data_IF_122348558087
#
_entry.id   IF_122348558087
#
_cell.length_a   1.000
_cell.length_b   1.000
_cell.length_c   1.000
_cell.angle_alpha   90.00
_cell.angle_beta   90.00
_cell.angle_gamma   90.00
#
_symmetry.space_group_name_H-M   'P 1'
#
loop_
_entity.id
_entity.type
_entity.pdbx_description
1 polymer ?
#
# COMPACT_ATOMS: atom_id res chain seq x y z
N UNK A 1 -13.88 -13.70 -8.83
CA UNK A 1 -12.87 -13.32 -7.92
C UNK A 1 -13.39 -12.49 -6.26
N UNK A 2 -12.98 -13.04 -5.62
CA UNK A 2 -13.43 -11.87 -3.95
C UNK A 2 -12.21 -11.17 -3.88
N UNK A 3 -12.89 -10.26 -3.40
CA UNK A 3 -12.41 -8.68 -2.79
C UNK A 3 -11.80 -8.75 -1.57
N UNK A 4 -11.12 -8.71 -0.72
CA UNK A 4 -9.90 -9.22 0.56
C UNK A 4 -9.67 -7.54 1.05
N UNK A 5 -9.63 -6.96 2.27
CA UNK A 5 -9.48 -5.70 2.92
C UNK A 5 -8.44 -5.88 3.83
N UNK A 6 -7.40 -5.41 3.48
CA UNK A 6 -5.92 -5.56 4.16
C UNK A 6 -5.74 -3.76 4.87
N UNK A 7 -5.01 -4.06 6.26
CA UNK A 7 -4.73 -3.21 6.86
C UNK A 7 -2.72 -3.49 7.04
N UNK A 8 -1.87 -2.70 6.62
CA UNK A 8 -0.35 -3.48 6.56
C UNK A 8 0.00 -2.16 6.99
N UNK A 9 1.35 -2.51 8.18
CA UNK A 9 2.26 -2.28 8.72
C UNK A 9 1.89 -0.87 9.63
N UNK A 10 2.18 -1.83 10.84
CA UNK A 10 1.23 -1.31 12.42
C UNK A 10 2.80 -2.09 13.22
N UNK A 11 2.64 -1.45 14.35
CA UNK A 11 3.61 -1.75 15.22
C UNK A 11 2.93 -2.08 16.93
N UNK A 12 3.24 -2.98 17.15
CA UNK A 12 3.24 -3.34 18.95
C UNK A 12 3.97 -2.92 20.16
N UNK A 13 3.88 -3.43 21.27
CA UNK A 13 5.09 -3.46 21.89
C UNK A 13 5.77 -4.07 22.02
N UNK A 14 6.52 -4.88 21.12
CA UNK A 14 7.67 -5.50 20.82
C UNK A 14 8.60 -4.52 19.84
N UNK A 15 8.10 -3.25 19.29
CA UNK A 15 8.86 -2.15 18.48
C UNK A 15 8.62 -0.99 19.66
N UNK A 16 7.59 -0.44 19.15
CA UNK A 16 7.17 1.32 19.29
C UNK A 16 5.84 1.85 19.26
N UNK A 17 5.16 0.69 19.18
CA UNK A 17 3.66 0.71 19.06
C UNK A 17 2.91 0.75 20.88
N UNK A 18 1.74 1.17 21.14
CA UNK A 18 1.43 1.31 22.31
C UNK A 18 0.51 -0.30 22.91
N UNK A 19 0.08 -1.08 21.65
CA UNK A 19 -0.77 -2.39 21.81
C UNK A 19 -0.06 -3.28 21.93
N UNK A 20 -0.43 -4.69 22.29
CA UNK A 20 -0.20 -5.94 21.81
C UNK A 20 -1.12 -6.54 20.76
N UNK A 21 -0.35 -7.47 20.14
CA UNK A 21 -1.36 -7.78 19.18
C UNK A 21 -2.18 -8.52 19.00
N UNK A 22 -2.96 -8.67 20.37
CA UNK A 22 -4.43 -9.00 20.54
C UNK A 22 -5.04 -7.78 20.62
N UNK A 23 -4.35 -6.42 21.05
CA UNK A 23 -5.03 -5.50 20.96
C UNK A 23 -5.27 -4.70 19.01
N UNK A 24 -4.40 -4.94 18.85
CA UNK A 24 -4.47 -4.97 17.03
C UNK A 24 -5.87 -5.61 16.31
N UNK A 25 -5.67 -7.25 16.62
CA UNK A 25 -6.85 -8.21 16.63
C UNK A 25 -8.31 -7.40 16.49
N UNK A 26 -8.25 -7.08 18.21
CA UNK A 26 -9.62 -6.35 18.33
C UNK A 26 -10.30 -4.78 17.41
N UNK A 27 -8.85 -3.88 17.04
CA UNK A 27 -8.87 -3.32 16.34
C UNK A 27 -9.50 -3.06 14.96
N UNK A 28 -8.77 -4.65 14.16
CA UNK A 28 -9.36 -5.03 13.04
C UNK A 28 -10.46 -5.45 12.99
N UNK A 29 -11.08 -5.88 13.63
CA UNK A 29 -12.10 -6.47 13.95
C UNK A 29 -13.42 -5.70 13.69
N UNK A 30 -13.35 -4.22 14.49
CA UNK A 30 -13.70 -2.96 15.06
C UNK A 30 -13.69 -2.41 13.68
N UNK A 31 -12.61 -2.53 12.99
CA UNK A 31 -12.63 -1.87 11.33
C UNK A 31 -13.32 -2.89 10.51
N UNK A 32 -13.22 -4.01 10.32
CA UNK A 32 -14.06 -5.07 9.68
C UNK A 32 -13.40 -5.00 8.49
N UNK A 33 -12.16 -5.30 8.60
CA UNK A 33 -10.91 -5.67 7.68
C UNK A 33 -10.68 -7.24 7.75
N UNK A 34 -10.31 -7.62 6.57
CA UNK A 34 -10.32 -9.26 6.70
C UNK A 34 -9.33 -10.18 7.22
N UNK A 35 -7.69 -8.90 7.06
CA UNK A 35 -6.17 -9.21 7.30
C UNK A 35 -5.38 -8.27 8.02
N UNK A 36 -4.59 -8.84 8.64
CA UNK A 36 -3.64 -7.77 9.59
C UNK A 36 -2.06 -8.19 9.05
N UNK A 37 -1.40 -7.53 8.63
CA UNK A 37 -0.07 -7.62 8.50
C UNK A 37 0.93 -6.69 9.58
N UNK A 38 1.24 -7.46 10.47
CA UNK A 38 1.89 -6.25 11.31
C UNK A 38 3.63 -6.59 11.11
N UNK A 39 4.06 -5.59 11.86
CA UNK A 39 5.45 -5.04 10.62
C UNK A 39 6.40 -4.51 11.83
N UNK A 40 6.25 -5.28 13.23
CA UNK A 40 7.40 -4.46 14.37
C UNK A 40 9.11 -3.99 14.10
N UNK A 41 9.77 -2.84 14.65
CA UNK A 41 10.81 -2.98 13.93
C UNK A 41 11.81 -4.15 14.25
N UNK A 42 12.40 -4.33 13.38
CA UNK A 42 13.47 -5.44 13.36
C UNK A 42 13.54 -6.53 14.29
N UNK A 43 11.87 -7.34 14.62
CA UNK A 43 12.10 -8.12 15.15
C UNK A 43 10.74 -8.86 14.73
N UNK A 44 11.25 -10.25 13.96
CA UNK A 44 10.04 -11.01 13.86
C UNK A 44 9.67 -11.39 14.85
N UNK A 45 7.93 -11.44 15.20
CA UNK A 45 7.27 -11.75 16.48
C UNK A 45 6.57 -13.41 16.03
N UNK A 46 7.71 -14.19 16.30
CA UNK A 46 6.83 -15.27 16.03
C UNK A 46 6.01 -16.33 16.85
N UNK A 47 4.65 -16.86 15.89
CA UNK A 47 3.59 -17.91 17.12
C UNK A 47 2.26 -17.12 17.23
N UNK A 48 2.47 -15.99 16.15
CA UNK A 48 0.95 -14.97 16.79
C UNK A 48 0.36 -15.10 15.08
N UNK A 49 0.79 -15.23 13.82
CA UNK A 49 -0.18 -15.47 12.65
C UNK A 49 -1.00 -16.38 13.05
N UNK A 50 -2.22 -15.88 12.92
CA UNK A 50 -3.49 -16.94 13.02
C UNK A 50 -5.08 -16.08 12.53
N UNK A 51 -5.69 -16.81 13.11
CA UNK A 51 -7.43 -16.51 13.51
C UNK A 51 -7.52 -15.76 14.28
N UNK A 52 -8.09 -14.55 14.53
CA UNK A 52 -9.02 -13.37 15.54
C UNK A 52 -10.37 -13.76 15.32
N UNK A 53 -11.96 -14.40 16.03
CA UNK A 53 -13.19 -14.37 15.70
C UNK A 53 -13.50 -13.54 17.16
N UNK A 54 -14.62 -12.87 16.66
CA UNK A 54 -15.70 -12.43 17.10
C UNK A 54 -16.58 -12.57 16.73
N UNK A 55 -17.93 -13.21 17.26
CA UNK A 55 -18.95 -13.47 17.10
C UNK A 55 -19.05 -14.72 15.54
N UNK A 56 -19.52 -13.66 14.43
CA UNK A 56 -19.33 -14.10 13.00
C UNK A 56 -17.83 -13.41 12.03
N UNK A 57 -17.38 -12.76 13.22
CA UNK A 57 -16.19 -11.95 12.07
C UNK A 57 -15.11 -12.85 12.40
N UNK A 58 -14.31 -13.02 11.47
CA UNK A 58 -13.05 -13.30 11.64
C UNK A 58 -11.88 -12.56 10.87
N UNK A 59 -11.12 -12.36 11.24
CA UNK A 59 -10.03 -11.63 10.88
C UNK A 59 -8.43 -12.72 11.16
N UNK A 60 -7.74 -12.38 10.02
CA UNK A 60 -6.42 -12.78 9.76
C UNK A 60 -5.17 -12.19 9.58
N UNK A 61 -4.71 -12.30 11.43
CA UNK A 61 -3.50 -11.87 11.50
C UNK A 61 -1.89 -12.74 11.07
N UNK A 62 -1.15 -11.85 10.07
CA UNK A 62 -0.23 -12.59 9.56
C UNK A 62 1.48 -11.52 10.26
N UNK A 63 1.84 -12.05 10.62
CA UNK A 63 3.52 -11.37 11.01
C UNK A 63 4.82 -10.92 10.01
N UNK A 64 4.77 -9.92 9.78
CA UNK A 64 6.13 -9.45 9.05
C UNK A 64 7.05 -8.91 9.83
N UNK A 65 7.62 -7.49 9.11
CA UNK A 65 8.83 -7.00 9.85
C UNK A 65 8.85 -5.46 9.30
N UNK A 66 9.24 -4.79 9.58
CA UNK A 66 9.77 -3.77 9.39
C UNK A 66 11.56 -3.30 9.74
N UNK A 67 11.78 -3.49 8.56
CA UNK A 67 13.81 -3.55 8.85
C UNK A 67 14.37 -2.35 8.19
N UNK A 68 15.38 -1.86 9.52
CA UNK A 68 15.91 -0.49 8.95
C UNK A 68 17.68 -1.12 9.79
N UNK A 69 18.07 -0.21 9.50
CA UNK A 69 20.05 0.63 9.96
C UNK A 69 19.78 0.96 10.98
N UNK A 70 19.77 0.10 12.61
CA UNK A 70 19.68 0.78 13.63
C UNK A 70 20.95 1.80 13.62
N UNK A 71 21.87 1.48 13.03
CA UNK A 71 23.34 1.87 13.13
C UNK A 71 23.41 3.70 12.70
N UNK A 72 22.34 3.76 11.64
CA UNK A 72 21.89 4.93 11.28
C UNK A 72 21.34 6.11 11.99
N UNK A 73 21.91 7.35 12.67
CA UNK A 73 21.18 8.40 13.38
C UNK A 73 20.29 8.67 12.77
N UNK A 74 19.32 8.45 11.78
CA UNK A 74 18.35 9.74 11.16
C UNK A 74 17.39 8.23 10.72
N UNK A 75 17.44 6.70 11.45
CA UNK A 75 16.64 5.40 11.14
C UNK A 75 16.71 5.72 9.53
N UNK A 76 16.48 5.60 8.23
CA UNK A 76 16.09 5.81 6.85
C UNK A 76 15.95 4.18 6.24
N UNK A 77 15.70 4.70 5.31
CA UNK A 77 15.65 2.97 4.42
C UNK A 77 15.03 1.62 5.00
N UNK A 78 13.11 2.04 5.47
CA UNK A 78 12.57 1.08 5.99
C UNK A 78 12.16 0.23 4.75
N UNK A 79 12.42 -1.40 5.24
CA UNK A 79 11.78 -2.11 4.48
C UNK A 79 11.02 -3.12 5.02
N UNK A 80 9.35 -3.32 4.25
CA UNK A 80 8.13 -3.86 4.93
C UNK A 80 8.65 -5.72 4.79
N UNK A 81 8.81 -6.41 5.21
CA UNK A 81 9.03 -8.00 4.43
C UNK A 81 7.89 -9.08 5.01
N UNK A 82 7.43 -9.17 4.63
CA UNK A 82 6.12 -10.35 4.81
C UNK A 82 6.90 -11.82 3.78
N UNK A 83 6.19 -12.93 5.14
CA UNK A 83 6.22 -14.31 4.51
C UNK A 83 7.24 -15.02 4.46
N UNK A 84 8.29 -14.24 5.54
CA UNK A 84 9.67 -15.68 6.19
C UNK A 84 9.31 -15.95 6.96
N UNK A 85 10.29 -16.58 7.06
CA UNK A 85 10.10 -17.60 8.64
C UNK A 85 11.57 -17.20 9.81
N UNK A 86 12.14 -16.47 9.01
CA UNK A 86 13.86 -16.21 10.15
C UNK A 86 14.20 -14.85 10.09
N UNK A 87 14.24 -14.35 11.29
CA UNK A 87 14.44 -12.99 11.66
C UNK A 87 16.19 -12.27 10.20
N UNK A 88 15.62 -11.09 10.11
CA UNK A 88 16.29 -10.88 8.82
C UNK A 88 17.34 -9.33 9.50
N UNK A 89 16.97 -8.90 10.44
CA UNK A 89 17.52 -7.65 10.58
C UNK A 89 19.05 -7.36 10.94
N UNK A 90 19.80 -8.69 10.78
CA UNK A 90 21.41 -8.87 10.72
C UNK A 90 22.23 -8.38 9.23
N UNK A 91 20.65 -8.15 8.42
CA UNK A 91 20.93 -8.06 6.97
C UNK A 91 20.93 -6.30 6.68
N UNK A 92 20.45 -5.48 7.48
CA UNK A 92 19.94 -4.39 7.48
C UNK A 92 20.58 -3.13 7.44
N UNK A 93 22.10 -3.17 7.42
CA UNK A 93 23.42 -2.49 6.88
C UNK A 93 23.85 -2.77 5.35
N UNK A 94 22.78 -3.48 5.11
CA UNK A 94 22.71 -3.52 3.58
C UNK A 94 21.76 -4.12 2.58
N UNK A 95 21.16 -2.91 2.07
CA UNK A 95 19.56 -2.81 1.47
C UNK A 95 19.29 -4.04 0.35
N UNK A 96 20.53 -4.07 -0.34
CA UNK A 96 20.84 -5.11 -1.39
C UNK A 96 20.58 -6.49 -1.06
N UNK A 97 21.43 -6.74 -0.10
CA UNK A 97 21.26 -7.93 0.63
C UNK A 97 20.33 -8.61 1.47
N UNK A 98 19.49 -7.42 2.24
CA UNK A 98 18.39 -7.68 2.62
C UNK A 98 17.17 -8.18 1.83
N UNK A 99 17.34 -7.68 0.76
CA UNK A 99 16.26 -7.63 -0.25
C UNK A 99 16.27 -9.36 -0.82
N UNK A 100 17.89 -9.36 -1.00
CA UNK A 100 18.13 -10.91 -1.63
C UNK A 100 17.91 -11.76 -0.80
N UNK A 101 18.61 -11.62 0.82
CA UNK A 101 17.61 -12.81 1.98
C UNK A 101 15.89 -12.74 1.76
N UNK A 102 15.45 -11.68 1.68
CA UNK A 102 13.77 -12.18 1.45
C UNK A 102 13.80 -12.87 0.52
N UNK A 103 13.86 -12.19 -0.46
CA UNK A 103 13.98 -13.06 -2.05
C UNK A 103 14.45 -14.70 -2.19
N UNK A 104 14.89 -15.20 -1.15
CA UNK A 104 15.68 -16.34 -0.57
C UNK A 104 14.81 -17.27 0.15
N UNK A 105 14.37 -16.35 0.86
CA UNK A 105 13.04 -16.94 1.57
C UNK A 105 11.76 -16.96 1.06
N UNK A 106 11.14 -16.54 -0.14
CA UNK A 106 10.25 -16.32 -0.98
C UNK A 106 9.50 -15.38 -0.37
N UNK A 107 10.00 -14.53 0.53
CA UNK A 107 9.15 -13.07 0.91
C UNK A 107 8.75 -12.62 -0.07
N UNK A 108 7.72 -11.26 0.09
CA UNK A 108 7.69 -10.00 0.19
C UNK A 108 8.64 -9.07 0.72
N UNK A 109 8.83 -7.78 -0.20
CA UNK A 109 9.69 -6.50 0.57
C UNK A 109 9.02 -5.83 -0.66
N UNK A 110 8.69 -4.76 0.66
CA UNK A 110 7.99 -3.13 0.02
C UNK A 110 8.98 -2.20 0.82
N UNK A 111 9.55 -1.19 -0.16
CA UNK A 111 9.78 0.05 0.10
C UNK A 111 8.79 0.72 1.22
N UNK A 112 9.13 1.06 2.49
CA UNK A 112 8.08 1.64 3.40
C UNK A 112 8.38 3.33 3.08
N UNK A 113 7.46 3.71 3.07
CA UNK A 113 7.22 5.40 2.91
C UNK A 113 8.42 6.52 1.98
N UNK A 114 8.39 5.82 0.93
CA UNK A 114 10.31 5.77 0.11
C UNK A 114 9.95 7.47 0.09
N UNK A 115 9.57 8.23 0.35
CA UNK A 115 9.61 9.73 -0.03
C UNK A 115 8.60 10.26 1.32
N UNK A 116 9.55 10.93 2.61
CA UNK A 116 9.09 11.22 3.84
C UNK A 116 9.65 12.37 4.25
N UNK A 117 9.09 13.41 4.76
CA UNK A 117 9.49 14.56 5.29
C UNK A 117 9.97 15.12 6.69
N UNK A 118 10.42 15.63 7.29
CA UNK A 118 11.39 15.82 8.73
C UNK A 118 10.13 16.56 9.07
N UNK A 119 10.02 15.90 10.55
CA UNK A 119 8.53 16.87 11.13
C UNK A 119 9.28 17.71 12.11
N UNK A 120 9.60 18.87 11.72
CA UNK A 120 11.04 19.90 13.09
C UNK A 120 10.04 20.00 14.21
N UNK A 121 8.87 20.58 14.55
CA UNK A 121 7.92 20.56 15.11
C UNK A 121 7.96 19.58 16.44
N UNK A 122 8.02 18.37 16.31
CA UNK A 122 8.63 17.08 16.65
C UNK A 122 10.19 16.25 16.95
N UNK A 123 10.95 16.74 16.63
CA UNK A 123 12.28 16.53 16.02
C UNK A 123 12.61 15.19 16.19
N UNK A 124 11.56 14.49 14.46
CA UNK A 124 11.60 13.98 14.21
C UNK A 124 11.99 13.95 13.09
N UNK A 125 13.15 13.33 12.51
CA UNK A 125 14.16 13.28 11.11
C UNK A 125 13.31 12.58 9.86
N UNK A 126 13.76 12.34 8.74
CA UNK A 126 13.79 12.21 7.43
C UNK A 126 13.56 10.57 7.52
N UNK A 127 13.01 9.35 7.24
CA UNK A 127 12.96 8.00 7.12
C UNK A 127 12.69 7.45 5.59
N UNK A 128 12.86 8.38 4.70
CA UNK A 128 12.92 7.99 3.43
C UNK A 128 13.71 6.81 2.47
N UNK A 129 13.46 6.50 1.98
CA UNK A 129 14.40 5.74 1.29
C UNK A 129 15.87 6.13 0.64
N UNK A 130 17.09 5.92 0.51
CA UNK A 130 18.33 6.73 0.29
C UNK A 130 18.70 5.93 -1.47
N UNK A 131 18.97 4.20 -0.77
CA UNK A 131 19.26 3.67 -2.02
C UNK A 131 18.66 3.24 -2.82
N UNK A 132 18.16 3.91 -4.31
CA UNK A 132 17.62 3.71 -5.11
C UNK A 132 18.57 2.61 -6.33
N UNK A 133 19.22 2.59 -5.81
CA UNK A 133 20.50 1.50 -7.07
C UNK A 133 20.05 -0.17 -7.13
N UNK A 134 19.13 -0.41 -5.85
CA UNK A 134 18.76 -1.53 -5.42
C UNK A 134 17.44 -2.37 -6.09
N UNK A 135 17.71 -3.41 -6.44
CA UNK A 135 16.87 -4.84 -7.22
C UNK A 135 16.24 -5.68 -6.29
N UNK A 136 15.12 -5.91 -7.30
CA UNK A 136 14.55 -7.24 -6.88
C UNK A 136 13.47 -7.24 -5.45
N UNK A 137 12.99 -6.06 -5.24
CA UNK A 137 12.22 -6.06 -4.07
C UNK A 137 10.54 -5.66 -4.98
N UNK A 138 9.68 -6.16 -4.38
CA UNK A 138 8.08 -6.79 -4.60
C UNK A 138 7.58 -4.91 -5.13
N UNK A 139 7.59 -4.08 -4.45
CA UNK A 139 6.84 -2.60 -4.87
C UNK A 139 7.47 -2.06 -3.51
N UNK A 140 6.38 -0.56 -3.53
CA UNK A 140 6.80 -0.02 -2.49
C UNK A 140 5.17 0.65 -1.95
N UNK A 141 5.52 1.22 -0.44
CA UNK A 141 4.32 1.52 -0.02
C UNK A 141 4.09 3.05 -0.36
N UNK A 142 3.05 3.36 -1.49
CA UNK A 142 2.57 4.64 -1.99
C UNK A 142 1.72 5.33 -1.45
N UNK A 143 1.35 4.67 -0.63
CA UNK A 143 0.25 5.87 0.48
C UNK A 143 1.00 5.33 1.94
N UNK A 144 1.47 6.21 2.29
CA UNK A 144 1.63 6.09 3.87
C UNK A 144 0.94 7.42 4.63
N UNK A 145 0.24 6.69 6.11
CA UNK A 145 -0.57 7.75 6.76
C UNK A 145 0.38 8.41 7.24
N UNK A 146 1.16 7.72 8.19
CA UNK A 146 2.30 8.80 8.95
C UNK A 146 2.99 9.52 7.73
N UNK A 147 3.33 8.95 6.92
CA UNK A 147 4.50 9.97 6.14
C UNK A 147 3.16 11.15 5.63
N UNK A 148 2.10 11.19 5.08
CA UNK A 148 1.57 11.72 5.21
C UNK A 148 1.05 12.98 6.22
N UNK A 149 1.07 12.69 6.98
CA UNK A 149 0.75 13.05 8.63
C UNK A 149 1.60 14.15 9.00
N UNK A 150 3.02 13.81 9.07
CA UNK A 150 4.25 14.62 8.52
C UNK A 150 4.59 15.94 7.74
N UNK A 151 4.19 15.39 6.47
CA UNK A 151 4.15 16.26 5.46
C UNK A 151 3.33 17.43 5.77
N UNK A 152 1.88 16.99 5.98
CA UNK A 152 0.92 17.96 6.13
C UNK A 152 0.55 19.15 7.50
N UNK A 153 1.45 17.84 8.61
CA UNK A 153 1.33 18.83 9.80
C UNK A 153 2.76 19.39 10.34
N UNK A 154 3.25 20.18 9.34
CA UNK A 154 4.68 20.88 9.46
C UNK A 154 4.16 22.12 10.34
N UNK A 155 3.51 22.34 10.90
CA UNK A 155 3.71 23.75 12.11
C UNK A 155 2.64 23.14 13.73
N UNK A 156 3.29 22.92 14.69
CA UNK A 156 1.94 22.48 16.28
C UNK A 156 0.88 22.91 15.82
N UNK A 157 0.23 24.35 15.37
CA UNK A 157 -1.40 24.13 15.37
C UNK A 157 -2.18 23.13 13.93
N UNK A 158 -1.41 22.91 13.09
CA UNK A 158 -1.81 21.85 12.47
C UNK A 158 -1.69 20.70 12.60
N UNK A 159 -0.70 19.86 13.30
CA UNK A 159 -0.43 19.01 13.96
C UNK A 159 -1.00 18.92 15.08
N UNK A 160 -1.53 19.28 15.67
CA UNK A 160 -2.24 19.22 16.46
C UNK A 160 -4.11 19.26 16.02
N UNK A 161 -4.27 19.77 15.29
CA UNK A 161 -5.64 20.04 14.67
C UNK A 161 -6.08 18.59 13.83
N UNK A 162 -4.98 18.29 12.89
CA UNK A 162 -4.53 16.24 12.11
C UNK A 162 -4.76 15.63 13.43
N UNK A 163 -3.86 15.44 14.71
CA UNK A 163 -3.55 15.07 15.73
C UNK A 163 -5.24 14.17 16.46
N UNK A 164 -5.86 15.58 16.59
CA UNK A 164 -7.27 15.52 17.20
C UNK A 164 -8.46 15.47 16.81
N UNK A 165 -8.27 15.90 14.87
CA UNK A 165 -9.14 15.43 14.11
C UNK A 165 -8.60 14.49 12.63
N UNK A 166 -8.42 13.12 12.56
CA UNK A 166 -7.61 12.53 12.13
C UNK A 166 -8.48 12.44 10.63
N UNK A 167 -9.70 12.66 10.40
CA UNK A 167 -10.65 12.55 9.49
C UNK A 167 -10.56 13.35 8.33
N UNK A 168 -9.51 14.97 9.04
CA UNK A 168 -9.10 15.78 7.71
C UNK A 168 -8.35 15.61 7.27
N UNK A 169 -7.17 14.55 7.60
CA UNK A 169 -5.88 14.85 6.93
C UNK A 169 -5.34 13.75 5.69
N UNK A 170 -6.34 12.86 5.57
CA UNK A 170 -5.75 11.63 4.53
C UNK A 170 -6.38 12.48 3.38
N UNK A 171 -5.56 12.94 2.85
CA UNK A 171 -5.89 13.70 1.42
C UNK A 171 -5.46 13.11 -0.03
N UNK A 172 -4.71 11.68 -0.19
CA UNK A 172 -3.96 10.90 -1.52
C UNK A 172 -2.54 10.59 -0.94
N UNK A 173 -1.57 9.66 -1.91
CA UNK A 173 -0.36 9.83 -1.75
C UNK A 173 0.30 10.97 -1.89
N UNK A 174 1.31 10.99 -1.66
CA UNK A 174 2.02 12.26 -1.92
C UNK A 174 2.56 12.36 -3.30
N UNK A 175 2.69 13.53 -4.33
CA UNK A 175 2.45 13.49 -5.27
C UNK A 175 3.80 13.60 -5.93
N UNK A 176 4.93 13.50 -5.52
CA UNK A 176 6.50 12.90 -5.65
C UNK A 176 6.74 10.96 -5.55
N UNK A 177 5.77 10.90 -4.45
CA UNK A 177 5.59 9.38 -4.30
C UNK A 177 5.15 8.88 -5.35
N UNK A 178 3.66 9.46 -6.34
CA UNK A 178 3.14 8.93 -7.04
C UNK A 178 4.30 9.66 -8.54
N UNK A 179 4.87 10.26 -8.70
CA UNK A 179 5.52 10.54 -9.80
C UNK A 179 6.97 9.41 -9.88
N UNK A 180 7.72 9.19 -8.52
CA UNK A 180 8.62 8.40 -8.00
C UNK A 180 8.04 6.53 -8.72
N UNK A 181 7.10 6.32 -8.44
CA UNK A 181 6.06 5.29 -8.48
C UNK A 181 6.00 4.67 -10.04
N UNK A 182 5.77 6.15 -10.94
CA UNK A 182 5.34 6.13 -12.49
C UNK A 182 6.49 5.54 -13.25
N UNK A 183 7.85 6.47 -12.45
CA UNK A 183 9.21 6.64 -12.87
C UNK A 183 9.65 4.74 -12.91
N UNK A 184 8.86 4.59 -11.74
CA UNK A 184 10.00 2.77 -11.53
C UNK A 184 9.11 1.92 -12.15
N UNK A 185 8.11 1.70 -12.53
CA UNK A 185 7.15 1.46 -13.25
C UNK A 185 8.22 0.90 -14.56
N UNK A 186 8.34 2.34 -15.35
CA UNK A 186 8.65 2.40 -16.33
C UNK A 186 10.49 1.99 -16.89
N UNK A 187 10.65 2.08 -15.95
CA UNK A 187 12.56 1.93 -15.74
C UNK A 187 12.54 0.28 -15.01
N UNK A 188 11.73 -0.33 -14.27
CA UNK A 188 12.05 -1.28 -13.65
C UNK A 188 11.55 -2.79 -14.63
N UNK A 189 12.73 -3.70 -15.10
CA UNK A 189 12.45 -5.09 -15.95
C UNK A 189 11.42 -5.27 -15.14
N UNK A 190 10.70 -5.70 -13.49
CA UNK A 190 9.60 -6.10 -13.42
C UNK A 190 8.89 -4.94 -12.65
N UNK A 191 6.93 -5.80 -12.48
CA UNK A 191 6.68 -5.09 -11.92
C UNK A 191 6.79 -4.21 -10.55
N UNK A 192 6.59 -3.16 -10.46
CA UNK A 192 6.66 -2.67 -9.03
C UNK A 192 5.29 -1.98 -8.43
N UNK A 193 4.79 -3.03 -7.08
CA UNK A 193 3.59 -3.03 -6.97
C UNK A 193 3.17 -2.01 -5.77
N UNK A 194 2.66 -1.62 -5.45
CA UNK A 194 1.80 0.02 -4.65
C UNK A 194 0.86 -0.99 -4.01
N UNK A 195 1.30 -0.94 -2.77
CA UNK A 195 0.34 -1.21 -1.30
C UNK A 195 0.05 0.71 -0.73
N UNK A 196 -0.99 0.32 0.25
CA UNK A 196 -1.22 1.53 1.25
C UNK A 196 -1.12 0.51 2.04
N UNK A 197 -0.27 1.59 3.14
CA UNK A 197 -0.05 1.48 4.86
C UNK A 197 -0.26 2.59 5.64
N UNK A 198 -0.97 2.21 6.82
CA UNK A 198 -1.33 2.68 8.15
C UNK A 198 -0.09 3.23 8.79
N UNK A 199 1.05 2.37 9.19
CA UNK A 199 2.20 3.02 9.89
C UNK A 199 1.98 2.95 11.45
N UNK A 200 0.76 2.20 11.84
CA UNK A 200 0.18 2.29 13.47
C UNK A 200 0.93 2.27 14.21
N UNK A 201 0.55 3.06 15.14
CA UNK A 201 1.43 3.07 16.66
C UNK A 201 0.46 2.98 18.09
N UNK A 202 -0.73 3.54 17.03
CA UNK A 202 -1.55 4.07 18.54
C UNK A 202 -1.00 4.92 19.28
N UNK A 203 -0.50 6.21 18.85
CA UNK A 203 0.55 6.87 20.30
C UNK A 203 -0.30 7.28 21.46
N UNK A 204 0.16 6.34 23.04
CA UNK A 204 -0.41 7.27 24.28
C UNK A 204 0.46 8.54 24.70
N UNK A 205 -0.56 9.41 24.92
CA UNK A 205 0.29 10.38 25.61
C UNK A 205 -0.55 10.64 27.13
N UNK A 206 0.48 10.37 28.62
CA UNK A 206 -0.04 10.75 29.72
C UNK A 206 -0.29 12.37 29.99
N UNK A 207 -0.76 13.02 30.02
CA UNK A 207 -1.14 14.33 30.77
C UNK A 207 -1.11 14.19 32.22
N UNK A 208 -0.97 14.15 33.37
CA UNK A 208 -1.35 13.51 35.29
C UNK A 208 -2.30 12.27 34.71
N UNK A 209 -3.61 12.45 35.37
CA UNK A 209 -4.24 11.36 35.36
C UNK A 209 -4.73 10.84 33.88
N UNK A 210 -4.90 12.41 32.76
CA UNK A 210 -5.92 12.58 31.34
C UNK A 210 -4.30 11.40 30.61
N UNK A 211 -5.36 10.52 29.66
CA UNK A 211 -4.78 9.49 28.91
C UNK A 211 -5.41 9.98 27.61
N UNK A 212 -4.72 10.61 26.37
CA UNK A 212 -4.77 10.92 25.30
C UNK A 212 -4.20 10.16 24.27
N UNK A 213 -4.85 9.10 23.66
CA UNK A 213 -4.66 8.35 22.50
C UNK A 213 -5.04 9.27 21.16
N UNK A 214 -3.89 9.54 20.52
CA UNK A 214 -3.88 9.95 18.94
C UNK A 214 -3.75 8.86 18.00
N UNK A 215 -4.55 8.97 16.89
CA UNK A 215 -4.49 7.52 16.22
C UNK A 215 -4.78 6.12 16.22
N UNK A 216 -6.14 5.69 16.84
CA UNK A 216 -6.49 4.56 17.50
C UNK A 216 -6.35 3.53 16.32
N UNK A 217 -5.78 2.96 16.77
CA UNK A 217 -5.65 1.20 15.81
C UNK A 217 -7.05 1.27 14.53
N UNK A 218 -7.86 0.99 15.49
CA UNK A 218 -9.37 1.27 14.99
C UNK A 218 -9.63 2.21 13.51
N UNK A 219 -9.04 3.56 13.92
CA UNK A 219 -9.53 4.61 13.03
C UNK A 219 -8.40 4.51 11.67
N UNK A 220 -7.10 4.05 12.18
CA UNK A 220 -6.09 3.83 10.99
C UNK A 220 -6.50 2.33 10.05
N UNK A 221 -6.90 1.86 10.56
CA UNK A 221 -7.45 0.13 9.64
C UNK A 221 -8.72 0.30 9.21
N UNK A 222 -9.34 1.92 9.35
CA UNK A 222 -10.76 1.63 8.89
C UNK A 222 -10.67 3.04 7.68
N UNK A 223 -9.46 3.55 7.68
CA UNK A 223 -9.34 4.82 7.00
C UNK A 223 -8.39 4.38 5.40
N UNK A 224 -7.71 3.85 5.89
CA UNK A 224 -6.29 3.67 4.96
C UNK A 224 -6.39 2.05 4.86
N UNK A 225 -6.80 1.53 3.78
CA UNK A 225 -6.34 0.30 3.42
C UNK A 225 -5.12 -0.73 2.44
N UNK A 226 -5.18 -1.23 1.90
CA UNK A 226 -4.95 -2.22 0.91
C UNK A 226 -5.46 -3.31 0.32
N UNK A 227 -6.70 -3.02 -0.89
CA UNK A 227 -7.89 -3.94 -1.04
C UNK A 227 -6.82 -5.03 -2.44
N UNK A 228 -7.32 -6.17 -1.89
CA UNK A 228 -6.42 -7.28 -2.94
C UNK A 228 -7.94 -7.95 -3.64
N UNK A 229 -7.62 -8.47 -4.56
CA UNK A 229 -8.39 -9.88 -5.41
C UNK A 229 -7.91 -10.73 -5.62
N UNK A 230 -8.83 -11.97 -5.30
CA UNK A 230 -8.30 -13.37 -4.75
C UNK A 230 -8.78 -14.31 -5.31
N UNK A 231 -8.56 -15.44 -6.10
CA UNK A 231 -9.62 -16.25 -6.86
C UNK A 231 -10.37 -16.86 -5.84
N UNK A 232 -10.72 -17.05 -4.82
CA UNK A 232 -11.16 -17.63 -3.84
C UNK A 232 -11.46 -16.92 -2.15
N UNK A 233 -12.84 -17.30 -1.71
CA UNK A 233 -12.67 -16.98 -0.29
C UNK A 233 -11.57 -17.45 0.62
N UNK A 234 -11.41 -16.48 2.17
CA UNK A 234 -10.35 -17.74 2.64
C UNK A 234 -11.16 -18.84 3.31
N UNK A 235 -10.41 -19.50 3.49
CA UNK A 235 -10.83 -20.89 3.66
C UNK A 235 -10.64 -21.31 5.32
N UNK A 236 -10.35 -20.58 6.38
CA UNK A 236 -9.61 -20.78 7.55
C UNK A 236 -8.72 -21.59 7.73
N UNK A 237 -7.89 -21.88 7.01
CA UNK A 237 -6.77 -22.68 7.00
C UNK A 237 -5.58 -21.75 6.97
N UNK A 238 -4.64 -21.26 7.84
CA UNK A 238 -3.64 -20.42 8.32
C UNK A 238 -2.78 -20.32 6.92
N UNK A 239 -2.23 -21.43 6.59
CA UNK A 239 -1.31 -21.37 5.24
C UNK A 239 -1.57 -21.26 4.04
N UNK A 240 -2.87 -21.80 3.97
CA UNK A 240 -3.74 -21.29 2.76
C UNK A 240 -3.68 -20.29 2.43
N UNK A 241 -4.30 -19.79 3.65
CA UNK A 241 -5.16 -18.25 3.24
C UNK A 241 -3.32 -17.21 3.48
N UNK A 242 -2.78 -17.26 4.11
CA UNK A 242 -1.57 -16.78 4.02
C UNK A 242 -1.05 -16.54 2.06
N UNK A 243 -0.92 -17.80 1.82
CA UNK A 243 -0.47 -18.17 0.58
C UNK A 243 -1.20 -17.38 -0.51
N UNK A 244 -2.87 -17.64 -0.52
CA UNK A 244 -3.93 -16.90 -1.06
C UNK A 244 -3.38 -15.19 -0.98
N UNK A 245 -3.29 -14.09 0.15
CA UNK A 245 -2.87 -12.88 0.12
C UNK A 245 -1.51 -12.66 -0.23
N UNK A 246 -0.21 -13.50 0.26
CA UNK A 246 1.09 -13.15 -0.01
C UNK A 246 0.87 -13.27 -1.77
N UNK A 247 0.47 -14.08 -2.42
CA UNK A 247 0.36 -14.17 -4.35
C UNK A 247 -0.07 -13.01 -4.46
N UNK A 248 -1.33 -12.78 -4.62
CA UNK A 248 -2.37 -11.93 -4.92
C UNK A 248 -1.52 -10.24 -4.25
N UNK A 249 -0.63 -10.31 -3.42
CA UNK A 249 0.13 -8.97 -3.30
C UNK A 249 1.86 -9.50 -3.93
N UNK A 250 2.18 -10.33 -4.38
CA UNK A 250 3.26 -10.45 -5.34
C UNK A 250 2.72 -10.05 -6.51
N UNK A 251 1.63 -10.39 -7.32
CA UNK A 251 1.17 -10.50 -8.22
C UNK A 251 0.47 -8.77 -8.33
N UNK A 252 0.59 -8.18 -7.65
CA UNK A 252 0.02 -6.35 -7.61
C UNK A 252 -1.50 -6.98 -7.79
N UNK A 253 -2.15 -7.86 -7.55
CA UNK A 253 -4.47 -7.92 -7.63
C UNK A 253 -4.46 -6.88 -6.43
N UNK A 254 -3.97 -5.88 -6.58
CA UNK A 254 -4.30 -4.39 -5.19
C UNK A 254 -4.75 -3.15 -5.67
N UNK A 255 -5.14 -2.80 -5.08
CA UNK A 255 -5.20 -1.22 -4.90
C UNK A 255 -5.27 -0.68 -3.71
N UNK A 256 -4.50 0.53 -3.52
CA UNK A 256 -4.71 1.34 -2.63
C UNK A 256 -6.00 2.24 -2.11
N UNK A 257 -6.54 2.22 -1.39
CA UNK A 257 -7.84 2.60 -0.84
C UNK A 257 -8.12 3.59 0.47
N UNK A 258 -8.83 4.84 0.61
CA UNK A 258 -9.12 5.37 1.58
C UNK A 258 -11.02 5.68 1.91
N UNK A 259 -11.49 4.31 2.49
CA UNK A 259 -12.39 3.79 2.87
C UNK A 259 -13.45 4.59 3.84
N UNK A 260 -12.58 5.44 4.63
CA UNK A 260 -13.19 6.55 5.32
C UNK A 260 -14.50 7.32 4.97
N UNK A 261 -14.14 8.34 3.63
CA UNK A 261 -15.19 8.72 3.24
C UNK A 261 -17.07 7.90 2.75
N UNK A 262 -16.31 6.94 1.83
CA UNK A 262 -17.32 5.74 1.40
C UNK A 262 -16.36 4.42 1.07
N UNK A 263 -17.32 3.58 1.37
CA UNK A 263 -16.12 1.64 0.57
C UNK A 263 -15.84 2.07 -0.78
N UNK A 264 -14.65 1.40 -0.81
CA UNK A 264 -13.81 1.27 -1.91
C UNK A 264 -14.84 -0.03 -2.59
N UNK A 265 -15.00 -0.85 -1.35
CA UNK A 265 -15.42 -2.26 -2.38
C UNK A 265 -16.37 -2.71 -3.10
N UNK A 266 -15.90 -3.61 -4.29
CA UNK A 266 -17.03 -2.98 -5.70
C UNK A 266 -16.13 -2.54 -6.22
N UNK A 267 -14.76 -1.85 -6.49
CA UNK A 267 -13.86 -1.16 -7.59
C UNK A 267 -13.22 -1.90 -7.98
N UNK A 268 -13.47 -2.04 -9.82
CA UNK A 268 -12.85 -2.62 -10.74
C UNK A 268 -12.17 -2.04 -11.71
N UNK A 269 -10.55 -2.42 -11.83
CA UNK A 269 -10.31 -2.12 -12.90
C UNK A 269 -9.47 -3.29 -13.63
N UNK A 270 -10.05 -3.68 -15.05
CA UNK A 270 -9.99 -4.66 -16.15
C UNK A 270 -9.48 -4.48 -17.67
N UNK A 271 -9.19 -5.72 -17.89
CA UNK A 271 -8.63 -5.61 -19.57
C UNK A 271 -8.95 -6.75 -20.22
N UNK A 272 -10.09 -6.25 -21.04
CA UNK A 272 -10.72 -7.40 -21.90
C UNK A 272 -9.59 -7.47 -23.15
N UNK A 273 -9.39 -8.75 -23.56
CA UNK A 273 -8.60 -8.90 -24.49
C UNK A 273 -9.42 -10.05 -25.15
N UNK A 274 -8.69 -11.07 -26.59
CA UNK A 274 -9.41 -12.19 -26.87
C UNK A 274 -8.86 -13.16 -26.49
N UNK A 275 -8.00 -13.24 -25.62
CA UNK A 275 -8.08 -14.76 -24.73
C UNK A 275 -8.24 -14.72 -23.40
N UNK A 276 -8.75 -13.53 -22.27
CA UNK A 276 -10.01 -12.93 -21.48
C UNK A 276 -9.68 -11.61 -21.08
N UNK A 277 -9.90 -11.58 -19.89
CA UNK A 277 -9.73 -10.22 -19.01
C UNK A 277 -9.07 -10.63 -17.94
N UNK A 278 -8.22 -9.67 -18.05
CA UNK A 278 -7.12 -9.31 -17.05
C UNK A 278 -7.47 -8.46 -15.99
N UNK A 279 -6.88 -7.93 -14.93
CA UNK A 279 -7.06 -7.38 -13.50
C UNK A 279 -5.96 -6.59 -13.41
N UNK A 280 -5.81 -5.91 -12.74
CA UNK A 280 -4.29 -5.48 -11.65
C UNK A 280 -3.27 -5.68 -11.37
N UNK A 281 -2.32 -6.01 -11.87
CA UNK A 281 -0.96 -6.45 -12.14
C UNK A 281 -0.79 -7.44 -13.50
N UNK A 282 -1.48 -7.68 -14.34
CA UNK A 282 -1.89 -8.50 -15.21
C UNK A 282 -1.17 -8.02 -16.44
N UNK A 283 -0.29 -8.79 -17.10
CA UNK A 283 0.29 -8.50 -18.58
C UNK A 283 -0.23 -8.80 -19.18
N UNK A 284 -0.81 -8.31 -20.54
CA UNK A 284 -1.51 -8.67 -21.61
C UNK A 284 -0.64 -8.30 -22.71
N UNK A 285 -1.11 -8.69 -24.18
CA UNK A 285 -0.79 -8.49 -25.44
C UNK A 285 -1.58 -7.21 -26.22
N UNK A 286 -0.55 -5.94 -26.64
CA UNK A 286 -1.36 -4.71 -26.92
C UNK A 286 -2.12 -4.89 -28.59
N UNK A 287 -1.19 -5.49 -29.18
CA UNK A 287 -1.76 -5.96 -30.83
C UNK A 287 -3.16 -6.43 -31.20
N UNK A 288 -3.83 -7.25 -30.37
CA UNK A 288 -4.83 -7.54 -30.98
C UNK A 288 -6.32 -6.59 -30.59
N UNK A 289 -6.09 -5.64 -29.71
CA UNK A 289 -6.59 -4.53 -29.33
C UNK A 289 -7.11 -4.71 -28.04
N UNK A 290 -7.21 -3.66 -26.93
CA UNK A 290 -7.44 -3.20 -25.57
C UNK A 290 -8.94 -3.10 -25.40
N UNK A 291 -9.54 -3.73 -24.31
CA UNK A 291 -10.78 -2.48 -23.85
C UNK A 291 -10.55 -2.79 -22.32
N UNK A 292 -9.91 -1.73 -22.14
CA UNK A 292 -9.62 -1.10 -20.74
C UNK A 292 -11.29 -0.80 -19.68
N UNK A 293 -11.61 -1.43 -18.79
CA UNK A 293 -13.10 -0.74 -17.87
C UNK A 293 -12.42 -0.50 -16.66
N UNK A 294 -13.35 0.46 -16.08
CA UNK A 294 -13.24 0.45 -14.88
C UNK A 294 -14.67 1.07 -14.30
N UNK A 295 -14.60 0.53 -12.81
CA UNK A 295 -15.98 0.09 -12.30
C UNK A 295 -16.13 0.86 -10.72
N UNK A 296 -16.78 2.06 -10.99
CA UNK A 296 -16.45 2.46 -9.06
C UNK A 296 -17.59 2.33 -8.87
N UNK A 297 -17.54 1.76 -6.83
CA UNK A 297 -19.16 1.90 -6.22
C UNK A 297 -20.42 2.80 -6.14
N UNK A 298 -19.30 4.31 -6.85
CA UNK A 298 -20.33 5.10 -7.08
C UNK A 298 -20.07 6.49 -7.79
N UNK A 299 -20.68 7.14 -8.03
CA UNK A 299 -20.61 8.00 -9.10
C UNK A 299 -19.18 9.29 -8.57
N UNK A 300 -18.31 9.29 -9.07
CA UNK A 300 -16.76 10.58 -8.58
C UNK A 300 -16.23 10.40 -9.83
N UNK A 301 -15.23 11.20 -9.51
CA UNK A 301 -13.87 11.58 -10.78
C UNK A 301 -12.84 10.52 -10.41
N UNK A 302 -12.80 9.92 -12.13
CA UNK A 302 -11.88 9.39 -12.36
C UNK A 302 -11.24 9.36 -13.41
N UNK A 303 -9.74 9.01 -13.52
CA UNK A 303 -8.62 9.10 -14.01
C UNK A 303 -8.20 7.83 -14.77
N UNK A 304 -8.01 7.58 -15.77
CA UNK A 304 -6.93 6.61 -16.82
C UNK A 304 -6.15 7.49 -16.99
N UNK A 305 -4.63 6.53 -16.65
CA UNK A 305 -3.45 7.37 -16.90
C UNK A 305 -2.33 5.99 -17.61
N UNK A 306 -1.84 6.67 -18.79
CA UNK A 306 -0.70 5.97 -19.40
C UNK A 306 0.72 6.43 -19.40
N UNK A 307 1.68 5.24 -18.97
CA UNK A 307 3.01 5.84 -18.20
C UNK A 307 2.91 7.17 -17.64
N UNK A 308 2.34 7.27 -16.59
CA UNK A 308 2.06 7.94 -15.93
C UNK A 308 1.30 9.47 -15.91
N UNK A 309 0.63 9.62 -17.46
CA UNK A 309 0.27 10.82 -17.98
C UNK A 309 -1.71 10.32 -18.21
N UNK A 310 -1.94 11.36 -17.64
CA UNK A 310 -3.37 11.11 -17.71
C UNK A 310 -3.89 11.28 -19.12
N UNK A 311 -4.74 9.87 -19.70
CA UNK A 311 -5.22 9.74 -21.19
C UNK A 311 -6.95 9.77 -21.18
N UNK A 312 -7.72 9.59 -20.24
CA UNK A 312 -9.14 9.74 -19.96
C UNK A 312 -9.30 10.47 -18.89
N UNK A 313 -10.27 11.37 -18.45
CA UNK A 313 -11.03 11.69 -17.30
C UNK A 313 -12.12 11.60 -17.10
N UNK A 314 -13.27 11.62 -16.48
CA UNK A 314 -14.46 11.81 -16.19
C UNK A 314 -14.65 12.45 -15.04
N UNK A 315 -15.57 12.63 -14.84
CA UNK A 315 -16.40 13.65 -13.75
C UNK A 315 -17.98 12.92 -13.32
N UNK A 316 -17.95 12.58 -12.56
CA UNK A 316 -19.31 12.03 -11.79
C UNK A 316 -19.61 10.77 -12.83
N UNK A 317 -19.10 9.63 -12.92
CA UNK A 317 -19.38 8.81 -14.11
C UNK A 317 -18.80 7.73 -12.62
N UNK A 318 -19.45 6.25 -13.01
CA UNK A 318 -19.56 5.43 -12.47
C UNK A 318 -18.43 3.96 -13.05
N UNK A 319 -18.18 4.48 -14.87
CA UNK A 319 -17.42 3.78 -15.29
C UNK A 319 -16.90 4.51 -16.45
N UNK A 320 -15.70 4.05 -16.59
CA UNK A 320 -15.00 4.40 -17.43
C UNK A 320 -14.59 3.53 -18.71
N UNK A 321 -14.53 3.36 -19.64
CA UNK A 321 -14.32 2.80 -20.86
C UNK A 321 -13.14 3.18 -22.01
N UNK A 322 -12.09 2.83 -22.44
CA UNK A 322 -10.89 3.00 -23.11
C UNK A 322 -10.87 2.09 -23.98
N UNK A 323 -10.37 1.93 -25.11
CA UNK A 323 -10.34 1.43 -26.39
C UNK A 323 -8.58 1.40 -26.84
N UNK A 324 -8.10 1.13 -26.64
CA UNK A 324 -6.66 1.19 -27.01
C UNK A 324 -5.84 -0.11 -28.46
N UNK A 325 -4.68 -0.23 -29.20
CA UNK A 325 -3.77 -0.42 -29.38
C UNK A 325 -2.82 -1.07 -28.75
N UNK A 326 -2.10 0.26 -28.47
CA UNK A 326 -1.02 1.36 -27.47
C UNK A 326 -0.40 0.50 -26.63
N UNK A 327 1.30 0.03 -26.73
CA UNK A 327 1.53 -0.53 -25.34
C UNK A 327 1.68 0.91 -24.14
N UNK A 328 1.75 -0.20 -23.20
CA UNK A 328 2.35 0.95 -21.85
C UNK A 328 1.63 0.67 -20.82
N UNK A 329 2.01 1.35 -19.92
CA UNK A 329 2.09 1.07 -18.08
C UNK A 329 0.39 1.62 -17.72
N UNK A 330 -0.85 0.70 -17.61
CA UNK A 330 -1.93 1.50 -17.31
C UNK A 330 -2.45 1.37 -15.90
N UNK A 331 -2.86 2.48 -15.60
CA UNK A 331 -3.50 2.66 -13.82
C UNK A 331 -4.78 3.74 -13.69
N UNK A 332 -5.15 3.18 -12.79
CA UNK A 332 -6.41 4.45 -12.31
C UNK A 332 -6.01 5.24 -11.07
N UNK A 333 -6.60 6.46 -10.95
CA UNK A 333 -6.55 7.04 -9.99
C UNK A 333 -8.18 7.87 -10.30
N UNK A 334 -8.77 7.44 -8.66
CA UNK A 334 -10.22 8.19 -8.14
C UNK A 334 -9.96 9.01 -7.32
N UNK A 335 -10.54 9.94 -7.52
CA UNK A 335 -10.89 11.15 -6.10
C UNK A 335 -12.58 11.04 -5.48
N UNK A 336 -12.57 11.51 -4.39
CA UNK A 336 -13.35 11.77 -3.73
C UNK A 336 -14.26 13.00 -3.22
N UNK A 337 -15.13 13.83 -3.00
CA UNK A 337 -15.12 14.80 -2.51
C UNK A 337 -15.67 14.69 -0.73
N UNK A 338 -14.70 14.80 -0.04
CA UNK A 338 -14.84 14.52 1.47
C UNK A 338 -14.67 15.52 2.40
N UNK A 339 -15.50 16.41 3.54
CA UNK A 339 -15.40 17.32 4.23
C UNK A 339 -14.87 18.66 3.47
N UNK A 340 -15.41 18.96 2.40
CA UNK A 340 -15.08 20.54 1.22
C UNK A 340 -13.45 20.36 0.40
N UNK A 341 -12.84 18.76 0.59
CA UNK A 341 -11.41 18.77 -0.16
C UNK A 341 -12.03 17.73 -1.08
N UNK A 342 -11.39 18.01 -2.53
CA UNK A 342 -10.58 16.82 -3.39
C UNK A 342 -10.07 16.10 -2.53
N UNK A 343 -10.54 14.84 -2.69
CA UNK A 343 -9.58 13.70 -2.11
C UNK A 343 -8.98 12.67 -2.94
N UNK A 344 -7.79 11.92 -2.86
CA UNK A 344 -7.93 10.59 -3.18
C UNK A 344 -8.13 9.44 -2.86
N UNK A 345 -8.92 8.64 -3.54
CA UNK A 345 -9.73 7.94 -2.71
C UNK A 345 -9.33 6.31 -3.17
N UNK A 346 -8.82 6.28 -4.49
CA UNK A 346 -8.31 5.03 -4.98
C UNK A 346 -7.41 4.71 -5.93
N UNK A 347 -6.69 4.10 -6.02
CA UNK A 347 -4.97 4.08 -6.30
C UNK A 347 -4.71 2.69 -7.00
N UNK A 348 -4.75 2.72 -8.20
CA UNK A 348 -5.06 0.63 -8.58
C UNK A 348 -3.42 0.78 -9.25
N UNK A 349 -3.13 -0.80 -8.81
CA UNK A 349 -1.83 -0.91 -9.50
C UNK A 349 -2.24 -1.37 -10.95
N UNK A 350 -1.13 -0.71 -11.53
CA UNK A 350 -1.61 -0.80 -13.23
C UNK A 350 -1.72 -2.42 -13.83
N UNK A 351 -2.04 -2.50 -15.43
CA UNK A 351 -2.41 -3.17 -16.35
C UNK A 351 -1.27 -3.09 -16.75
N UNK A 352 -0.69 -3.88 -17.56
CA UNK A 352 0.65 -3.98 -18.37
C UNK A 352 0.61 -4.11 -19.53
N UNK A 353 0.42 -3.48 -20.67
CA UNK A 353 0.47 -3.76 -22.17
C UNK A 353 1.50 -4.01 -22.90
N UNK A 354 1.71 -4.70 -23.21
CA UNK A 354 3.36 -5.12 -24.20
C UNK A 354 3.04 -5.44 -25.50
N UNK A 355 3.90 -5.68 -26.60
CA UNK A 355 4.07 -5.29 -27.61
C UNK A 355 4.62 -6.91 -27.91
N UNK A 356 4.07 -7.97 -28.44
CA UNK A 356 4.31 -9.44 -29.53
C UNK A 356 6.30 -9.60 -29.38
N UNK A 357 6.80 -8.04 -29.92
CA UNK A 357 8.10 -8.32 -30.02
C UNK A 357 9.13 -8.13 -29.10
N UNK A 358 8.67 -7.11 -28.10
CA UNK A 358 9.25 -6.98 -26.72
C UNK A 358 8.64 -7.76 -25.49
N UNK A 359 9.72 -8.75 -25.37
CA UNK A 359 9.06 -9.32 -24.22
C UNK A 359 9.95 -8.32 -22.95
N UNK A 360 9.87 -7.12 -22.91
CA UNK A 360 10.09 -6.02 -21.97
C UNK A 360 9.14 -4.87 -22.59
N UNK A 361 8.70 -4.14 -20.91
CA UNK A 361 8.44 -3.28 -21.25
C UNK A 361 9.32 -2.11 -22.12
N UNK A 362 8.68 -1.37 -22.73
CA UNK A 362 9.68 -0.76 -23.53
C UNK A 362 10.03 0.78 -23.37
N UNK A 363 11.98 0.85 -22.81
CA UNK A 363 11.94 1.89 -22.16
C UNK A 363 12.65 2.62 -23.03
N UNK A 364 11.52 2.95 -24.45
CA UNK A 364 12.09 4.00 -25.21
C UNK A 364 11.19 5.20 -24.94
N UNK A 365 11.93 6.22 -23.66
CA UNK A 365 11.52 8.02 -23.94
C UNK A 365 12.44 8.09 -23.14
N UNK A 366 13.46 9.02 -22.84
CA UNK A 366 13.68 10.16 -22.24
C UNK A 366 15.25 10.21 -22.95
N UNK A 367 15.75 10.81 -23.94
CA UNK A 367 16.15 11.71 -23.90
C UNK A 367 15.84 13.24 -23.88
N UNK A 368 16.11 13.49 -22.62
CA UNK A 368 15.97 15.41 -22.28
C UNK A 368 17.49 15.53 -21.91
N UNK A 369 17.47 16.54 -23.21
CA UNK A 369 18.42 17.28 -23.18
C UNK A 369 18.74 17.97 -22.25
#
# INVERSE_FOLDING_TARGET
MEELVIALHMHTRYSDGSGLHKDLAEAGLDAGVDALLVTDHNVLVQGLDGYHQRGKQRLLMLVGEELHDRTLPEGGSHLLVFGHKQELSRYTSDPQKLIDQANANGALSFIAHPIEDTLPAFNEGEFGWRDWSVKGYTGIELWNQMSEFKTRSQSLPKAALHAFFPQLMDQGPLEHTLQLWDQLMLTSKKPVVAVAGVDAHNLEYKYGPLRVRLYPYAFQFRSLTTHILVPNKLTGEINTDRTLILEALRQGHAFCAFDLPHPTRGFRFTCNTNDGTAIMGDTVQADAGLTFQVRLPIRTHVRLLKDGVVIKEHHDREVLTHLTKEPGVYRVEVYIDYRNRHRGWIFSNPIYAVDRKSTRLNSSHGKLS
#
